data_IF_621059870361
#
_entry.id   IF_621059870361
#
_cell.length_a   1.000
_cell.length_b   1.000
_cell.length_c   1.000
_cell.angle_alpha   90.00
_cell.angle_beta   90.00
_cell.angle_gamma   90.00
#
_symmetry.space_group_name_H-M   'P 1'
#
loop_
_entity.id
_entity.type
_entity.pdbx_description
1 polymer ?
#
# COMPACT_ATOMS: atom_id res chain seq x y z
N UNK A 1 34.01 10.29 -87.53
CA UNK A 1 33.28 11.53 -88.58
C UNK A 1 32.52 11.53 -89.26
N UNK A 2 31.36 11.65 -88.76
CA UNK A 2 30.78 13.06 -88.13
C UNK A 2 30.29 13.77 -89.60
N UNK A 3 29.03 14.32 -89.55
CA UNK A 3 28.00 13.85 -88.70
C UNK A 3 26.83 13.43 -89.43
N UNK A 4 25.67 13.30 -88.83
CA UNK A 4 23.89 14.12 -89.95
C UNK A 4 22.95 14.10 -88.79
N UNK A 5 22.86 15.00 -88.53
CA UNK A 5 21.76 15.68 -88.06
C UNK A 5 20.37 15.71 -89.19
N UNK A 6 19.43 15.70 -87.85
CA UNK A 6 17.75 15.62 -88.51
C UNK A 6 16.92 15.58 -87.43
N UNK A 7 16.55 16.37 -86.94
CA UNK A 7 15.46 16.71 -86.08
C UNK A 7 14.10 15.93 -85.73
N UNK A 8 13.68 15.98 -85.13
CA UNK A 8 12.21 15.10 -84.93
C UNK A 8 11.51 16.28 -83.90
N UNK A 9 10.07 16.55 -85.09
CA UNK A 9 9.33 17.43 -84.85
C UNK A 9 7.81 17.26 -84.50
N UNK A 10 7.52 17.20 -82.97
CA UNK A 10 6.18 16.52 -83.25
C UNK A 10 5.00 17.96 -83.05
N UNK A 11 3.90 17.33 -83.51
CA UNK A 11 2.87 18.56 -83.87
C UNK A 11 1.67 18.05 -82.26
N UNK A 12 1.57 19.11 -81.47
CA UNK A 12 0.42 18.98 -80.69
C UNK A 12 -0.95 19.37 -81.35
N UNK A 13 -1.83 18.30 -81.48
CA UNK A 13 -2.76 19.23 -81.72
C UNK A 13 -4.17 19.12 -80.87
N UNK A 14 -4.20 20.27 -80.34
CA UNK A 14 -5.69 20.53 -79.02
C UNK A 14 -7.20 20.17 -80.29
N UNK A 15 -7.58 19.66 -79.09
CA UNK A 15 -9.44 19.81 -79.34
C UNK A 15 -9.78 20.06 -78.09
N UNK A 16 -10.52 21.39 -78.58
CA UNK A 16 -11.64 21.59 -77.75
C UNK A 16 -13.51 21.85 -78.17
N UNK A 17 -14.39 21.39 -77.15
CA UNK A 17 -15.63 21.98 -77.55
C UNK A 17 -16.41 20.44 -78.17
N UNK A 18 -17.53 20.34 -77.45
CA UNK A 18 -18.67 21.51 -76.72
C UNK A 18 -20.00 20.50 -75.86
N UNK A 19 -19.82 21.58 -75.71
CA UNK A 19 -21.01 21.27 -74.43
C UNK A 19 -22.53 20.53 -75.15
N UNK A 20 -23.43 19.84 -74.31
CA UNK A 20 -24.72 19.77 -74.42
C UNK A 20 -25.40 19.94 -72.91
N UNK A 21 -26.51 21.06 -72.56
CA UNK A 21 -26.78 20.70 -71.84
C UNK A 21 -28.22 19.81 -71.39
N UNK A 22 -28.78 19.53 -70.33
CA UNK A 22 -30.07 19.00 -70.26
C UNK A 22 -30.23 19.03 -68.80
N UNK A 23 -31.34 19.93 -68.96
CA UNK A 23 -32.11 20.05 -67.86
C UNK A 23 -33.54 19.31 -67.60
N UNK A 24 -33.86 18.59 -66.37
CA UNK A 24 -34.75 18.44 -65.75
C UNK A 24 -34.71 18.36 -64.00
N UNK A 25 -35.42 19.56 -63.41
CA UNK A 25 -36.59 19.46 -63.05
C UNK A 25 -36.75 18.45 -62.20
N UNK A 26 -37.10 18.77 -61.10
CA UNK A 26 -36.74 18.09 -59.79
C UNK A 26 -38.10 18.91 -59.11
N UNK A 27 -39.64 18.81 -58.63
CA UNK A 27 -40.32 19.70 -58.38
C UNK A 27 -40.50 19.37 -56.59
N UNK A 28 -41.01 20.49 -55.71
CA UNK A 28 -40.86 20.94 -54.48
C UNK A 28 -41.81 20.91 -53.34
N UNK A 29 -41.72 19.78 -52.64
CA UNK A 29 -42.58 19.76 -51.17
C UNK A 29 -43.94 20.00 -51.75
N UNK A 30 -44.88 19.04 -49.99
CA UNK A 30 -45.31 20.12 -48.73
C UNK A 30 -44.65 19.47 -47.57
N UNK A 31 -44.12 19.93 -46.78
CA UNK A 31 -45.04 20.71 -45.33
C UNK A 31 -45.93 20.36 -44.19
N UNK A 32 -45.88 19.85 -43.54
CA UNK A 32 -46.70 19.90 -42.19
C UNK A 32 -45.75 19.37 -40.74
N UNK A 33 -45.41 20.01 -40.18
CA UNK A 33 -45.98 20.56 -38.43
C UNK A 33 -46.73 19.24 -37.40
N UNK A 34 -45.81 19.22 -36.30
CA UNK A 34 -46.42 19.26 -35.11
C UNK A 34 -45.05 19.80 -34.27
N UNK A 35 -45.18 20.45 -33.44
CA UNK A 35 -44.23 21.09 -32.68
C UNK A 35 -44.40 20.20 -31.01
N UNK A 36 -43.66 20.46 -29.68
CA UNK A 36 -43.31 20.70 -28.91
C UNK A 36 -42.32 20.79 -28.11
N UNK A 37 -42.47 22.34 -27.54
CA UNK A 37 -40.88 22.43 -26.33
C UNK A 37 -41.61 21.35 -25.02
N UNK A 38 -40.34 21.27 -24.24
CA UNK A 38 -40.61 21.57 -22.81
C UNK A 38 -39.40 21.89 -22.02
N UNK A 39 -39.01 23.02 -21.32
CA UNK A 39 -38.00 23.57 -20.72
C UNK A 39 -39.21 23.34 -19.03
N UNK A 40 -38.65 22.84 -18.30
CA UNK A 40 -39.25 22.88 -16.75
C UNK A 40 -38.21 22.42 -15.67
N UNK A 41 -37.51 22.71 -15.20
CA UNK A 41 -37.71 23.59 -13.81
C UNK A 41 -38.70 22.67 -12.57
N UNK A 42 -38.04 21.62 -12.08
CA UNK A 42 -38.25 21.23 -11.30
C UNK A 42 -37.81 22.21 -9.66
N UNK A 43 -38.25 22.86 -9.24
CA UNK A 43 -38.13 22.55 -7.47
C UNK A 43 -38.61 22.06 -6.33
N UNK A 44 -38.36 21.18 -5.70
CA UNK A 44 -39.73 20.37 -4.64
C UNK A 44 -39.17 21.52 -3.68
N UNK A 45 -40.06 22.59 -3.03
CA UNK A 45 -40.18 23.24 -1.46
C UNK A 45 -40.47 22.09 -1.05
N UNK A 46 -40.19 21.89 0.15
CA UNK A 46 -41.25 21.28 1.37
C UNK A 46 -40.78 21.46 2.37
N UNK A 47 -42.29 22.88 2.64
CA UNK A 47 -42.05 23.73 3.60
C UNK A 47 -42.55 22.54 5.60
N UNK A 48 -41.57 22.51 6.25
CA UNK A 48 -42.35 22.90 7.74
C UNK A 48 -43.33 21.73 8.36
N UNK A 49 -42.37 21.25 9.45
CA UNK A 49 -43.48 21.46 10.67
C UNK A 49 -42.16 21.49 12.16
N UNK A 50 -42.20 22.56 12.95
CA UNK A 50 -41.86 22.26 14.11
C UNK A 50 -42.31 21.11 15.36
N UNK A 51 -40.65 20.68 15.61
CA UNK A 51 -41.28 20.41 17.76
C UNK A 51 -39.84 20.59 18.38
N UNK A 52 -39.75 21.63 19.27
CA UNK A 52 -38.72 21.45 19.77
C UNK A 52 -38.42 20.28 20.62
N UNK A 53 -37.17 20.11 21.04
CA UNK A 53 -36.97 19.56 22.54
C UNK A 53 -35.26 19.71 22.36
N UNK A 54 -35.37 20.99 23.50
CA UNK A 54 -34.00 20.67 24.62
C UNK A 54 -33.05 20.59 24.67
N UNK A 55 -31.93 21.68 25.10
CA UNK A 55 -30.40 21.01 25.41
C UNK A 55 -30.25 20.09 26.03
N UNK A 56 -29.47 19.16 25.65
CA UNK A 56 -28.59 18.15 26.09
C UNK A 56 -27.65 18.77 27.18
N UNK A 57 -27.09 19.43 28.43
CA UNK A 57 -26.46 19.87 28.65
C UNK A 57 -25.09 19.70 28.14
N UNK A 58 -24.15 20.54 27.64
CA UNK A 58 -22.67 20.24 27.22
C UNK A 58 -22.09 19.59 28.53
N UNK A 59 -21.41 17.94 27.86
CA UNK A 59 -20.42 17.43 28.51
C UNK A 59 -19.15 17.96 28.89
N UNK A 60 -18.87 17.36 29.75
CA UNK A 60 -17.69 18.31 30.19
C UNK A 60 -16.32 18.10 29.16
N UNK A 61 -16.33 17.17 28.35
CA UNK A 61 -15.82 16.75 27.25
C UNK A 61 -15.59 18.04 26.51
N UNK A 62 -16.95 18.75 26.13
CA UNK A 62 -16.96 20.14 25.33
C UNK A 62 -16.60 21.41 25.58
N UNK A 63 -16.57 21.48 27.07
CA UNK A 63 -15.27 22.22 27.68
C UNK A 63 -13.59 21.97 27.74
N UNK A 64 -13.34 20.37 27.94
CA UNK A 64 -12.09 20.43 27.53
C UNK A 64 -11.86 20.26 26.13
N UNK A 65 -12.44 20.45 25.39
CA UNK A 65 -12.32 20.57 24.20
C UNK A 65 -12.06 22.33 23.49
N UNK A 66 -12.59 23.16 24.24
CA UNK A 66 -12.32 24.76 24.18
C UNK A 66 -11.24 25.43 24.87
N UNK A 67 -10.38 24.79 26.07
CA UNK A 67 -9.60 25.48 26.04
C UNK A 67 -8.25 24.72 25.94
N UNK A 68 -7.84 23.87 25.06
CA UNK A 68 -6.80 23.51 25.01
C UNK A 68 -6.95 23.21 23.65
N UNK A 69 -6.40 23.49 22.57
CA UNK A 69 -6.24 22.79 21.01
C UNK A 69 -6.99 21.48 20.83
N UNK A 70 -7.67 21.66 19.93
CA UNK A 70 -8.69 20.25 19.68
C UNK A 70 -8.02 19.21 19.57
N UNK A 71 -7.88 18.25 20.45
CA UNK A 71 -7.62 16.81 19.89
C UNK A 71 -6.84 16.77 18.91
N UNK A 72 -5.76 16.74 18.44
CA UNK A 72 -5.37 16.36 16.76
C UNK A 72 -5.91 14.99 16.31
N UNK A 73 -6.12 13.94 17.42
CA UNK A 73 -6.23 12.82 16.83
C UNK A 73 -7.93 12.63 16.08
N UNK A 74 -8.81 13.28 17.25
CA UNK A 74 -9.88 13.95 16.76
C UNK A 74 -10.32 14.76 15.54
N UNK A 75 -9.20 15.70 15.18
CA UNK A 75 -9.37 15.86 13.98
C UNK A 75 -8.76 15.57 13.01
N UNK A 76 -7.58 14.66 12.84
CA UNK A 76 -7.35 13.65 11.77
C UNK A 76 -8.27 12.67 11.25
N UNK A 77 -9.06 12.27 12.60
CA UNK A 77 -10.22 11.19 11.88
C UNK A 77 -11.62 11.81 11.53
N UNK A 78 -11.76 13.00 11.84
CA UNK A 78 -12.21 13.58 10.98
C UNK A 78 -12.66 14.12 9.71
N UNK A 79 -10.87 14.51 9.61
CA UNK A 79 -10.53 14.35 7.97
C UNK A 79 -10.72 13.59 7.07
N UNK A 80 -10.06 12.40 7.89
CA UNK A 80 -9.88 10.72 6.98
C UNK A 80 -11.38 10.47 7.08
N UNK A 81 -12.32 10.63 7.92
CA UNK A 81 -13.88 10.30 7.58
C UNK A 81 -14.50 10.82 6.54
N UNK A 82 -14.27 12.55 6.17
CA UNK A 82 -14.92 13.44 5.38
C UNK A 82 -13.79 12.68 4.03
N UNK A 83 -12.48 12.94 4.07
CA UNK A 83 -12.18 12.07 2.98
C UNK A 83 -12.49 10.56 2.72
N UNK A 84 -12.80 9.81 2.98
CA UNK A 84 -13.92 8.46 2.80
C UNK A 84 -15.31 8.94 2.10
N UNK A 85 -15.93 9.38 2.76
CA UNK A 85 -16.80 9.97 1.78
C UNK A 85 -17.10 10.43 0.93
N UNK A 86 -16.01 11.19 0.26
CA UNK A 86 -15.90 11.49 -0.66
C UNK A 86 -15.44 10.91 -1.89
N UNK A 87 -14.61 10.08 -1.16
CA UNK A 87 -13.98 8.68 -2.29
C UNK A 87 -15.22 7.74 -2.60
N UNK A 88 -16.23 7.53 -1.77
CA UNK A 88 -17.34 6.89 -1.76
C UNK A 88 -17.85 7.48 -2.79
N UNK A 89 -18.12 8.62 -2.89
CA UNK A 89 -19.12 9.60 -3.50
C UNK A 89 -17.98 9.34 -5.17
N UNK A 90 -16.95 9.98 -5.21
CA UNK A 90 -16.13 9.52 -6.11
C UNK A 90 -15.89 8.31 -6.80
N UNK A 91 -16.33 6.72 -5.90
CA UNK A 91 -16.48 5.79 -6.60
C UNK A 91 -17.59 5.38 -6.83
N UNK A 92 -19.12 5.97 -6.52
CA UNK A 92 -20.25 6.09 -6.99
C UNK A 92 -20.70 6.52 -8.31
N UNK A 93 -20.02 7.95 -8.92
CA UNK A 93 -19.92 8.53 -9.65
C UNK A 93 -19.10 7.60 -11.00
N UNK A 94 -17.93 7.18 -10.68
CA UNK A 94 -17.04 6.42 -11.33
C UNK A 94 -17.73 5.11 -11.94
N UNK A 95 -18.70 4.04 -10.81
CA UNK A 95 -19.74 3.25 -11.08
C UNK A 95 -20.52 3.45 -12.59
N UNK A 96 -21.17 4.80 -12.04
CA UNK A 96 -22.61 5.13 -13.03
C UNK A 96 -21.98 5.32 -14.44
N UNK A 97 -20.69 6.24 -14.55
CA UNK A 97 -20.09 6.73 -15.52
C UNK A 97 -19.18 5.16 -16.09
N UNK A 98 -19.18 4.10 -15.44
CA UNK A 98 -18.67 2.43 -16.21
C UNK A 98 -20.44 1.90 -16.91
N UNK A 99 -21.22 2.04 -16.05
CA UNK A 99 -22.16 1.87 -16.64
C UNK A 99 -22.62 2.32 -17.99
N UNK A 100 -23.13 3.45 -17.61
CA UNK A 100 -23.16 4.47 -18.92
C UNK A 100 -22.08 4.12 -20.35
N UNK A 101 -21.18 4.38 -20.00
CA UNK A 101 -20.14 3.56 -21.23
C UNK A 101 -20.24 2.40 -21.58
N UNK A 102 -20.46 1.29 -20.45
CA UNK A 102 -20.78 0.14 -21.03
C UNK A 102 -22.04 -0.01 -22.14
N UNK A 103 -23.15 0.54 -21.90
CA UNK A 103 -24.45 1.26 -22.54
C UNK A 103 -24.21 1.51 -24.03
N UNK A 104 -23.52 2.80 -24.05
CA UNK A 104 -23.36 3.44 -25.10
C UNK A 104 -21.92 2.48 -26.35
N UNK A 105 -21.17 1.77 -25.49
CA UNK A 105 -20.63 0.41 -26.14
C UNK A 105 -21.90 -0.41 -26.44
N UNK A 106 -22.54 -1.31 -26.29
CA UNK A 106 -23.43 -1.91 -26.89
C UNK A 106 -23.92 -0.98 -27.62
N UNK A 107 -24.36 0.13 -27.80
CA UNK A 107 -25.08 0.65 -29.18
C UNK A 107 -24.68 0.62 -29.69
N UNK A 108 -23.22 1.52 -29.68
CA UNK A 108 -22.22 1.06 -31.14
C UNK A 108 -21.99 0.03 -31.50
N UNK A 109 -21.74 -0.76 -30.74
CA UNK A 109 -21.33 -2.47 -31.47
C UNK A 109 -22.63 -2.95 -32.46
N UNK A 110 -23.83 -2.70 -31.57
CA UNK A 110 -24.88 -2.86 -32.68
C UNK A 110 -25.27 -2.40 -33.78
N UNK A 111 -24.89 -1.03 -34.00
CA UNK A 111 -24.63 -0.08 -34.88
C UNK A 111 -23.51 -0.65 -36.15
N UNK A 112 -22.56 -0.78 -35.63
CA UNK A 112 -21.32 -1.32 -36.29
C UNK A 112 -22.07 -3.01 -36.65
N UNK A 113 -22.70 -3.65 -36.14
CA UNK A 113 -23.24 -4.80 -36.66
C UNK A 113 -24.00 -4.64 -38.10
N UNK A 114 -25.39 -3.63 -37.98
CA UNK A 114 -25.96 -3.29 -38.84
C UNK A 114 -25.59 -2.92 -39.78
N UNK A 115 -24.49 -2.29 -39.93
CA UNK A 115 -23.81 -1.52 -40.81
C UNK A 115 -22.88 -2.95 -41.80
N UNK A 116 -22.13 -3.78 -41.16
CA UNK A 116 -21.74 -4.56 -41.27
C UNK A 116 -22.56 -5.41 -42.46
N UNK A 117 -23.85 -5.76 -41.72
CA UNK A 117 -24.82 -6.62 -42.51
C UNK A 117 -25.04 -5.66 -43.90
N UNK A 118 -25.03 -4.38 -43.65
CA UNK A 118 -25.65 -4.14 -45.02
C UNK A 118 -24.75 -3.60 -46.19
N UNK A 119 -23.18 -3.77 -45.30
CA UNK A 119 -22.32 -3.53 -46.52
C UNK A 119 -22.20 -4.67 -47.43
N UNK A 120 -22.35 -6.18 -46.46
CA UNK A 120 -21.91 -7.51 -47.00
C UNK A 120 -23.53 -7.55 -47.94
N UNK A 121 -24.51 -6.99 -47.82
CA UNK A 121 -25.46 -7.18 -48.65
C UNK A 121 -25.17 -5.87 -50.04
N UNK A 122 -24.28 -4.94 -50.08
CA UNK A 122 -23.77 -3.96 -51.15
C UNK A 122 -22.76 -4.80 -51.78
N UNK A 123 -22.28 -5.63 -50.77
CA UNK A 123 -20.85 -6.25 -51.86
C UNK A 123 -21.48 -7.15 -52.33
N UNK A 124 -22.64 -8.09 -51.92
CA UNK A 124 -23.44 -9.19 -52.77
C UNK A 124 -23.65 -8.71 -54.22
N UNK A 125 -24.48 -7.61 -53.99
CA UNK A 125 -25.10 -7.23 -55.46
C UNK A 125 -24.30 -6.47 -55.95
N UNK A 126 -22.99 -6.06 -55.69
CA UNK A 126 -22.11 -5.46 -56.72
C UNK A 126 -21.45 -6.68 -57.15
N UNK A 127 -21.03 -7.73 -56.38
CA UNK A 127 -20.33 -9.01 -57.48
C UNK A 127 -21.15 -9.54 -58.48
N UNK A 128 -23.13 -9.48 -58.31
CA UNK A 128 -23.62 -10.07 -59.26
C UNK A 128 -24.01 -9.27 -60.20
N UNK A 129 -23.97 -7.83 -60.12
CA UNK A 129 -24.00 -6.79 -61.20
C UNK A 129 -22.75 -7.07 -62.27
N UNK A 130 -21.65 -7.09 -61.48
CA UNK A 130 -20.00 -7.47 -62.38
C UNK A 130 -19.98 -8.54 -62.82
N UNK A 131 -20.70 -9.49 -62.65
CA UNK A 131 -20.86 -11.20 -63.57
C UNK A 131 -21.56 -10.87 -64.15
N UNK A 132 -22.64 -10.15 -64.28
CA UNK A 132 -23.90 -9.90 -65.16
C UNK A 132 -23.21 -9.03 -66.39
N UNK A 133 -22.46 -8.08 -65.76
CA UNK A 133 -21.46 -7.36 -67.16
C UNK A 133 -20.31 -7.95 -67.76
N UNK A 134 -19.63 -8.88 -66.98
CA UNK A 134 -18.73 -9.72 -67.82
C UNK A 134 -19.42 -10.52 -68.93
N UNK A 135 -20.62 -10.97 -68.56
CA UNK A 135 -21.63 -11.97 -69.56
C UNK A 135 -22.37 -11.22 -70.57
N UNK A 136 -22.54 -9.96 -70.33
CA UNK A 136 -23.01 -8.92 -71.31
C UNK A 136 -21.62 -8.40 -72.43
N UNK A 137 -20.03 -8.11 -72.01
CA UNK A 137 -19.28 -7.97 -72.60
C UNK A 137 -18.94 -8.77 -73.77
N UNK A 138 -19.00 -10.23 -72.72
CA UNK A 138 -18.75 -11.87 -73.39
C UNK A 138 -19.48 -11.62 -74.78
N UNK A 139 -20.70 -11.57 -74.72
CA UNK A 139 -21.91 -11.27 -75.73
C UNK A 139 -21.39 -10.59 -76.75
N UNK A 140 -21.27 -9.37 -76.41
CA UNK A 140 -20.83 -7.94 -77.40
C UNK A 140 -20.14 -8.69 -78.00
N UNK A 141 -18.31 -9.11 -77.51
CA UNK A 141 -17.41 -9.69 -78.31
C UNK A 141 -17.94 -10.58 -79.23
N UNK A 142 -19.05 -11.50 -78.84
CA UNK A 142 -19.47 -12.66 -79.52
C UNK A 142 -20.04 -12.04 -81.32
N UNK A 143 -20.90 -11.16 -80.46
CA UNK A 143 -22.27 -10.57 -81.65
C UNK A 143 -21.14 -10.01 -83.07
N UNK A 144 -19.96 -8.93 -82.13
CA UNK A 144 -19.24 -8.33 -83.23
C UNK A 144 -18.05 -9.27 -83.81
N UNK A 145 -17.55 -10.30 -83.28
CA UNK A 145 -17.30 -11.28 -84.38
C UNK A 145 -17.98 -11.67 -85.44
N UNK A 146 -19.08 -12.46 -84.86
CA UNK A 146 -20.37 -13.09 -86.03
C UNK A 146 -20.40 -11.76 -87.09
N UNK A 147 -20.64 -10.57 -86.65
CA UNK A 147 -20.71 -9.27 -87.84
C UNK A 147 -19.82 -8.95 -88.85
N UNK A 148 -18.65 -9.48 -88.07
CA UNK A 148 -17.63 -9.48 -89.12
C UNK A 148 -17.63 -10.26 -90.07
N UNK A 149 -17.39 -11.38 -89.50
CA UNK A 149 -17.96 -12.77 -90.52
C UNK A 149 -19.15 -12.85 -91.17
N UNK A 150 -20.39 -12.25 -90.62
CA UNK A 150 -20.88 -12.03 -91.81
C UNK A 150 -20.92 -11.29 -92.96
N UNK A 151 -20.08 -9.79 -92.44
CA UNK A 151 -19.73 -8.98 -93.17
C UNK A 151 -18.98 -9.47 -94.63
N UNK A 152 -17.79 -10.14 -94.26
CA UNK A 152 -16.46 -10.95 -95.32
C UNK A 152 -17.38 -11.58 -95.53
N UNK A 153 -17.91 -12.67 -95.54
CA UNK A 153 -19.19 -13.96 -96.13
C UNK A 153 -20.12 -13.26 -97.48
N UNK A 154 -20.94 -11.71 -96.87
CA UNK A 154 -21.81 -11.32 -97.87
C UNK A 154 -20.39 -10.48 -99.02
N UNK A 155 -19.59 -10.03 -98.40
CA UNK A 155 -18.63 -9.38 -99.98
C UNK A 155 -18.26 -10.45 -100.44
N UNK A 156 -17.79 -11.69 -99.97
CA UNK A 156 -17.34 -13.29 -100.67
C UNK A 156 -18.48 -13.40 -101.69
N UNK A 157 -19.73 -13.46 -101.38
CA UNK A 157 -20.89 -14.13 -102.19
C UNK A 157 -20.98 -12.73 -103.06
N UNK A 158 -21.22 -11.68 -102.80
CA UNK A 158 -21.56 -10.49 -104.07
C UNK A 158 -20.63 -10.77 -105.06
N UNK A 159 -18.69 -10.64 -104.59
CA UNK A 159 -18.06 -10.98 -105.77
C UNK A 159 -17.88 -12.08 -106.70
N UNK A 160 -18.74 -12.97 -105.93
CA UNK A 160 -19.02 -14.32 -106.74
C UNK A 160 -20.29 -13.99 -107.69
N UNK A 161 -21.17 -13.59 -107.20
CA UNK A 161 -22.26 -13.22 -107.94
C UNK A 161 -21.60 -12.50 -109.60
N UNK A 162 -21.27 -11.25 -109.19
CA UNK A 162 -20.58 -10.57 -110.09
C UNK A 162 -19.87 -11.40 -111.04
N UNK A 163 -18.94 -12.02 -110.85
CA UNK A 163 -18.18 -13.02 -111.50
C UNK A 163 -19.31 -13.72 -112.41
N UNK A 164 -20.39 -14.43 -111.64
CA UNK A 164 -21.29 -15.44 -112.60
C UNK A 164 -22.40 -14.09 -113.46
N UNK A 165 -22.57 -13.32 -113.26
CA UNK A 165 -23.17 -12.53 -114.11
C UNK A 165 -22.67 -11.98 -115.37
N UNK A 166 -20.93 -11.67 -115.22
CA UNK A 166 -20.01 -11.35 -115.81
C UNK A 166 -19.57 -12.46 -116.53
N UNK A 167 -19.91 -13.87 -116.39
CA UNK A 167 -19.48 -15.17 -117.04
C UNK A 167 -20.84 -15.37 -117.71
N UNK A 168 -22.21 -15.08 -117.46
CA UNK A 168 -23.45 -15.17 -118.15
C UNK A 168 -23.51 -14.16 -119.43
N UNK A 169 -22.63 -13.45 -120.03
CA UNK A 169 -22.47 -12.59 -121.25
C UNK A 169 -22.00 -13.53 -122.66
N UNK A 170 -21.56 -14.45 -122.27
CA UNK A 170 -20.79 -15.30 -123.76
C UNK A 170 -21.09 -16.41 -123.77
N UNK A 171 -22.35 -16.16 -124.44
CA UNK A 171 -22.88 -17.71 -124.92
C UNK A 171 -21.87 -18.82 -126.23
N UNK A 172 -20.94 -19.14 -125.87
CA UNK A 172 -20.69 -20.24 -126.33
C UNK A 172 -20.06 -21.10 -125.37
N UNK A 173 -20.73 -22.37 -125.35
CA UNK A 173 -20.82 -23.25 -124.25
C UNK A 173 -19.67 -24.24 -124.13
N UNK A 174 -18.82 -24.04 -123.70
CA UNK A 174 -17.40 -24.42 -123.63
C UNK A 174 -17.47 -26.14 -123.54
N UNK A 175 -16.53 -26.63 -124.37
CA UNK A 175 -16.27 -28.13 -124.19
C UNK A 175 -16.08 -28.36 -123.19
N UNK A 176 -17.18 -29.96 -123.05
CA UNK A 176 -17.20 -30.52 -121.40
C UNK A 176 -16.16 -30.70 -120.61
N UNK A 177 -14.73 -31.03 -120.97
CA UNK A 177 -13.10 -31.19 -121.03
C UNK A 177 -13.23 -30.43 -119.88
N UNK A 178 -13.67 -28.24 -120.39
CA UNK A 178 -13.05 -27.10 -119.93
C UNK A 178 -14.05 -26.74 -118.68
N UNK A 179 -14.97 -28.00 -118.96
CA UNK A 179 -15.57 -27.91 -117.24
C UNK A 179 -15.48 -28.30 -116.52
N UNK A 180 -14.81 -29.74 -116.56
CA UNK A 180 -14.69 -30.80 -115.80
C UNK A 180 -13.31 -30.91 -115.10
N UNK A 181 -12.32 -30.01 -116.17
CA UNK A 181 -11.26 -30.34 -115.48
C UNK A 181 -11.17 -29.57 -113.90
N UNK A 182 -11.78 -27.89 -113.83
CA UNK A 182 -11.78 -27.27 -112.52
C UNK A 182 -12.77 -28.03 -111.99
N UNK A 183 -13.16 -28.86 -111.82
CA UNK A 183 -14.15 -29.71 -110.88
C UNK A 183 -13.45 -30.68 -109.96
N UNK A 184 -12.93 -31.13 -111.11
CA UNK A 184 -11.73 -32.65 -110.49
C UNK A 184 -10.69 -31.86 -110.12
N UNK A 185 -9.95 -30.67 -110.43
CA UNK A 185 -9.15 -30.02 -109.91
C UNK A 185 -9.85 -29.92 -108.17
N UNK A 186 -11.01 -29.10 -108.04
CA UNK A 186 -11.49 -28.96 -106.76
C UNK A 186 -11.53 -29.67 -105.83
N UNK A 187 -11.83 -30.85 -106.64
CA UNK A 187 -12.33 -32.20 -106.13
C UNK A 187 -11.29 -32.99 -105.49
N UNK A 188 -10.16 -32.78 -105.63
CA UNK A 188 -8.61 -33.23 -105.43
C UNK A 188 -7.93 -32.14 -104.45
N UNK A 189 -8.48 -31.23 -104.49
CA UNK A 189 -8.01 -29.72 -103.14
C UNK A 189 -8.87 -30.49 -102.19
N UNK A 190 -10.32 -30.11 -102.31
CA UNK A 190 -11.01 -31.00 -101.10
C UNK A 190 -10.83 -32.26 -100.99
N UNK A 191 -10.19 -33.22 -101.27
CA UNK A 191 -9.55 -34.06 -100.80
C UNK A 191 -8.59 -33.93 -100.30
N UNK A 192 -7.55 -33.23 -100.65
CA UNK A 192 -6.06 -33.07 -99.62
C UNK A 192 -6.80 -32.26 -98.18
N UNK A 193 -7.98 -31.29 -98.19
CA UNK A 193 -7.98 -30.27 -97.49
C UNK A 193 -8.99 -31.29 -96.18
N UNK A 194 -9.75 -32.53 -96.79
CA UNK A 194 -10.16 -33.17 -95.41
C UNK A 194 -8.78 -34.07 -95.25
N UNK A 195 -7.94 -34.56 -95.75
CA UNK A 195 -7.30 -35.58 -95.03
C UNK A 195 -6.03 -34.18 -94.45
N UNK A 196 -5.52 -33.45 -94.22
CA UNK A 196 -5.61 -32.63 -93.40
C UNK A 196 -6.35 -32.05 -91.92
N UNK A 197 -7.87 -32.15 -92.45
CA UNK A 197 -8.55 -32.02 -91.21
C UNK A 197 -8.59 -33.18 -90.41
N UNK A 198 -8.55 -33.98 -91.19
CA UNK A 198 -8.59 -35.20 -90.72
C UNK A 198 -7.22 -35.47 -89.21
N UNK A 199 -5.72 -35.07 -89.78
CA UNK A 199 -4.93 -35.07 -89.46
C UNK A 199 -4.67 -33.86 -87.84
N UNK A 200 -5.07 -32.82 -88.22
CA UNK A 200 -5.36 -31.87 -87.46
C UNK A 200 -6.62 -32.44 -86.46
N UNK A 201 -7.56 -33.17 -86.57
CA UNK A 201 -8.46 -33.82 -85.69
C UNK A 201 -7.49 -34.78 -84.52
N UNK A 202 -6.67 -35.53 -85.18
CA UNK A 202 -5.73 -36.29 -84.50
C UNK A 202 -4.79 -35.48 -83.54
N UNK A 203 -4.72 -34.35 -84.02
CA UNK A 203 -3.84 -33.63 -83.06
C UNK A 203 -4.58 -33.14 -82.24
N UNK A 204 -5.65 -32.52 -82.07
CA UNK A 204 -6.55 -32.28 -81.32
C UNK A 204 -6.88 -33.09 -80.25
N UNK A 205 -6.84 -34.63 -80.51
CA UNK A 205 -7.20 -35.62 -79.76
C UNK A 205 -5.89 -35.67 -78.62
N UNK A 206 -5.16 -35.96 -79.22
CA UNK A 206 -4.03 -35.82 -78.55
C UNK A 206 -3.62 -34.47 -77.41
N UNK A 207 -3.81 -33.34 -77.68
CA UNK A 207 -3.45 -32.34 -76.88
C UNK A 207 -4.85 -32.52 -76.04
N UNK A 208 -6.04 -32.42 -76.39
CA UNK A 208 -6.82 -32.88 -75.16
C UNK A 208 -6.74 -33.74 -74.21
N UNK A 209 -6.11 -35.16 -74.42
CA UNK A 209 -5.44 -36.10 -73.09
C UNK A 209 -4.48 -35.42 -72.58
N UNK A 210 -3.72 -35.22 -73.61
CA UNK A 210 -2.50 -34.07 -72.83
C UNK A 210 -2.83 -33.51 -71.87
N UNK A 211 -3.64 -32.32 -71.87
CA UNK A 211 -4.32 -31.31 -71.01
C UNK A 211 -5.37 -31.94 -69.73
N UNK A 212 -5.77 -33.27 -70.40
CA UNK A 212 -6.58 -33.98 -69.00
C UNK A 212 -5.70 -34.51 -68.24
N UNK A 213 -4.59 -35.04 -68.67
CA UNK A 213 -3.74 -35.19 -67.98
C UNK A 213 -2.89 -34.36 -66.83
N UNK A 214 -2.70 -33.22 -67.86
CA UNK A 214 -2.06 -31.77 -66.88
C UNK A 214 -2.99 -31.26 -65.77
N UNK A 215 -4.69 -31.71 -66.28
CA UNK A 215 -5.48 -31.12 -65.03
C UNK A 215 -5.32 -32.40 -63.27
N UNK A 216 -5.77 -33.57 -64.00
CA UNK A 216 -5.53 -34.75 -63.02
C UNK A 216 -4.37 -34.28 -61.97
N UNK A 217 -2.97 -33.66 -62.54
CA UNK A 217 -2.36 -33.79 -61.87
C UNK A 217 -2.15 -32.41 -61.14
N UNK A 218 -2.32 -31.98 -61.82
CA UNK A 218 -2.64 -29.99 -60.95
C UNK A 218 -3.71 -30.17 -59.59
N UNK A 219 -4.95 -31.12 -59.97
CA UNK A 219 -5.83 -31.55 -59.16
C UNK A 219 -5.31 -32.39 -57.91
N UNK A 220 -4.81 -33.41 -57.86
CA UNK A 220 -3.58 -33.64 -56.92
C UNK A 220 -2.91 -32.96 -56.26
N UNK A 221 -2.40 -32.13 -56.82
CA UNK A 221 -1.17 -30.81 -56.05
C UNK A 221 -2.20 -30.16 -55.40
N UNK A 222 -2.86 -29.83 -55.69
CA UNK A 222 -4.39 -28.96 -54.87
C UNK A 222 -4.85 -29.63 -53.55
N UNK A 223 -5.44 -31.13 -54.22
CA UNK A 223 -5.68 -31.89 -52.94
C UNK A 223 -4.34 -31.81 -51.71
N UNK A 224 -3.10 -32.13 -52.43
CA UNK A 224 -2.07 -31.89 -51.12
C UNK A 224 -1.57 -31.01 -50.40
N UNK A 225 -2.26 -29.94 -51.22
CA UNK A 225 -1.55 -28.39 -50.24
C UNK A 225 -2.76 -28.41 -49.50
N UNK A 226 -3.89 -28.40 -49.52
CA UNK A 226 -5.39 -28.41 -49.23
C UNK A 226 -5.52 -29.22 -47.76
N UNK A 227 -4.80 -30.52 -47.94
CA UNK A 227 -4.07 -31.42 -46.78
C UNK A 227 -3.35 -30.96 -45.55
N UNK A 228 -2.06 -29.97 -46.56
CA UNK A 228 -1.20 -29.55 -46.18
C UNK A 228 -1.81 -28.49 -44.69
N UNK A 229 -3.03 -27.86 -45.60
CA UNK A 229 -3.07 -26.39 -44.91
C UNK A 229 -3.59 -26.61 -44.06
N UNK A 230 -5.24 -27.57 -43.96
CA UNK A 230 -5.92 -28.42 -42.62
C UNK A 230 -4.70 -28.66 -41.74
N UNK A 231 -3.86 -28.97 -41.67
CA UNK A 231 -2.61 -29.71 -40.98
C UNK A 231 -2.01 -28.27 -39.92
N UNK A 232 -1.87 -26.94 -41.22
CA UNK A 232 -1.47 -25.93 -40.33
C UNK A 232 -2.22 -25.40 -39.08
N UNK A 233 -3.53 -25.59 -39.99
CA UNK A 233 -4.53 -24.04 -39.20
C UNK A 233 -4.86 -25.76 -37.58
N UNK A 234 -4.68 -26.88 -37.83
CA UNK A 234 -4.31 -27.82 -36.60
C UNK A 234 -3.42 -27.66 -35.71
N UNK A 235 -2.31 -26.94 -36.47
CA UNK A 235 -1.13 -26.33 -35.70
C UNK A 235 -1.01 -25.24 -35.10
N UNK A 236 -1.93 -24.44 -35.65
CA UNK A 236 -2.26 -23.08 -35.07
C UNK A 236 -3.03 -22.84 -34.11
N UNK A 237 -4.24 -23.59 -34.34
CA UNK A 237 -4.98 -23.67 -32.78
C UNK A 237 -4.10 -24.38 -31.72
N UNK A 238 -2.98 -25.50 -31.84
CA UNK A 238 -2.28 -26.01 -30.89
C UNK A 238 -1.39 -25.25 -30.23
N UNK A 239 -0.88 -23.98 -30.96
CA UNK A 239 0.01 -23.24 -30.53
C UNK A 239 -0.78 -22.01 -30.28
N UNK A 240 -1.87 -21.78 -30.53
CA UNK A 240 -2.78 -21.24 -29.42
C UNK A 240 -2.80 -21.00 -28.07
N UNK A 241 -3.36 -22.91 -28.16
CA UNK A 241 -3.37 -23.58 -26.61
C UNK A 241 -1.97 -23.17 -25.45
N UNK A 242 -1.22 -23.80 -26.10
CA UNK A 242 0.33 -23.64 -25.66
C UNK A 242 0.35 -22.49 -24.92
N UNK A 243 0.28 -21.18 -25.51
CA UNK A 243 0.41 -19.78 -25.35
C UNK A 243 -0.76 -19.18 -24.32
N UNK A 244 -1.82 -19.67 -24.22
CA UNK A 244 -2.76 -19.73 -22.97
C UNK A 244 -2.27 -20.37 -21.67
N UNK A 245 -1.77 -22.37 -22.15
CA UNK A 245 -1.21 -22.84 -20.91
C UNK A 245 0.09 -21.35 -20.39
N UNK A 246 0.50 -21.40 -21.46
CA UNK A 246 1.85 -20.31 -20.77
C UNK A 246 1.63 -19.31 -19.51
N UNK A 247 0.63 -18.61 -19.76
CA UNK A 247 0.06 -17.71 -19.61
C UNK A 247 -0.27 -17.77 -18.44
N UNK A 248 -1.59 -18.82 -18.28
CA UNK A 248 -1.77 -19.68 -17.22
C UNK A 248 -0.47 -19.68 -16.19
N UNK A 249 0.52 -20.24 -16.45
CA UNK A 249 1.25 -21.15 -15.73
C UNK A 249 2.16 -19.76 -15.18
N UNK A 250 2.44 -18.84 -15.73
CA UNK A 250 2.80 -17.31 -15.06
C UNK A 250 1.91 -16.87 -14.44
N UNK A 251 0.70 -16.79 -14.32
CA UNK A 251 -0.05 -15.89 -13.07
C UNK A 251 0.25 -16.68 -11.94
N UNK A 252 0.15 -18.20 -12.25
CA UNK A 252 0.07 -19.60 -10.94
C UNK A 252 1.35 -19.02 -10.39
N UNK A 253 2.27 -18.82 -10.79
CA UNK A 253 4.03 -18.81 -10.84
C UNK A 253 3.94 -17.16 -9.88
N UNK A 254 3.35 -16.33 -10.29
CA UNK A 254 3.32 -14.48 -9.72
C UNK A 254 2.36 -14.94 -8.68
N UNK A 255 1.19 -15.87 -8.40
CA UNK A 255 0.67 -16.13 -6.95
C UNK A 255 1.53 -16.90 -6.13
N UNK A 256 2.24 -17.74 -6.70
CA UNK A 256 2.70 -18.94 -5.82
C UNK A 256 4.37 -17.84 -4.62
N UNK A 257 4.56 -16.96 -5.82
CA UNK A 257 5.91 -16.01 -5.22
C UNK A 257 5.02 -14.90 -4.04
N UNK A 258 4.03 -14.59 -4.18
CA UNK A 258 3.41 -13.17 -3.70
C UNK A 258 2.85 -14.15 -2.21
N UNK A 259 2.13 -15.79 -2.41
CA UNK A 259 1.79 -16.51 -1.38
C UNK A 259 3.40 -16.92 -0.39
N UNK A 260 4.39 -17.51 -0.92
CA UNK A 260 5.14 -17.87 -0.55
C UNK A 260 6.25 -16.26 0.14
N UNK A 261 6.18 -15.05 0.04
CA UNK A 261 6.65 -13.65 0.24
C UNK A 261 5.90 -13.36 1.38
N UNK A 262 4.46 -14.02 1.63
CA UNK A 262 3.60 -13.52 2.89
C UNK A 262 4.25 -14.37 3.89
N UNK A 263 3.85 -15.72 3.62
CA UNK A 263 4.54 -17.29 4.70
C UNK A 263 6.17 -16.46 5.04
N UNK A 264 6.52 -16.12 4.37
CA UNK A 264 7.73 -15.40 4.67
C UNK A 264 7.78 -14.47 5.75
N UNK A 265 7.33 -13.38 5.27
CA UNK A 265 7.24 -12.45 6.46
C UNK A 265 6.08 -12.92 8.10
N UNK A 266 5.22 -13.77 7.91
CA UNK A 266 4.93 -14.17 8.71
C UNK A 266 5.42 -15.15 9.25
N UNK A 267 6.50 -15.72 8.80
CA UNK A 267 7.30 -16.21 9.91
C UNK A 267 8.63 -15.63 10.47
N UNK A 268 9.01 -14.43 9.92
CA UNK A 268 9.66 -13.05 10.21
C UNK A 268 9.11 -12.58 11.41
N UNK A 269 7.53 -12.75 11.30
CA UNK A 269 7.07 -11.82 12.84
C UNK A 269 7.04 -13.03 13.82
N UNK A 270 6.21 -14.51 13.29
CA UNK A 270 6.71 -15.07 14.58
C UNK A 270 8.02 -15.19 15.27
N UNK A 271 9.06 -15.37 14.32
CA UNK A 271 10.47 -15.18 15.13
C UNK A 271 10.96 -14.13 16.00
N UNK A 272 9.97 -13.08 15.56
CA UNK A 272 10.29 -11.83 16.43
C UNK A 272 9.70 -11.95 17.67
N UNK A 273 8.00 -12.41 17.50
CA UNK A 273 7.69 -12.61 18.28
C UNK A 273 8.50 -13.69 19.72
N UNK A 274 8.65 -14.83 19.37
CA UNK A 274 9.25 -15.50 19.82
C UNK A 274 10.61 -15.62 20.19
N UNK A 275 11.12 -14.44 19.72
CA UNK A 275 12.17 -13.39 20.74
C UNK A 275 12.09 -12.77 21.87
N UNK A 276 11.14 -11.74 21.78
CA UNK A 276 10.00 -11.11 22.76
C UNK A 276 10.15 -11.83 23.63
N UNK A 277 9.24 -13.12 23.88
CA UNK A 277 9.19 -14.29 24.45
C UNK A 277 10.37 -14.29 25.42
N UNK A 278 11.50 -14.76 25.08
CA UNK A 278 13.10 -15.75 25.23
C UNK A 278 13.29 -14.48 26.13
N UNK A 279 13.47 -13.55 25.76
CA UNK A 279 13.81 -11.95 26.62
C UNK A 279 13.08 -11.72 27.73
N UNK A 280 11.29 -12.05 28.16
CA UNK A 280 10.67 -11.90 29.05
C UNK A 280 10.98 -12.86 29.63
N UNK A 281 11.16 -14.00 29.61
CA UNK A 281 11.31 -15.60 30.78
C UNK A 281 12.81 -15.05 30.83
N UNK A 282 13.72 -14.17 30.48
CA UNK A 282 15.19 -14.27 30.63
C UNK A 282 15.20 -13.44 31.70
N UNK A 283 14.20 -11.82 31.38
CA UNK A 283 13.78 -11.23 32.89
C UNK A 283 12.98 -11.85 34.05
N UNK A 284 12.01 -12.34 33.88
CA UNK A 284 11.09 -12.77 34.82
C UNK A 284 11.96 -13.72 35.43
N UNK A 285 12.94 -14.62 35.03
CA UNK A 285 14.43 -15.19 35.66
C UNK A 285 15.07 -14.80 36.32
N UNK A 286 15.85 -13.99 36.02
CA UNK A 286 16.41 -12.77 37.08
C UNK A 286 15.35 -12.12 38.20
N UNK A 287 14.13 -11.20 38.10
CA UNK A 287 13.43 -11.23 39.33
C UNK A 287 12.88 -12.14 40.13
N UNK A 288 13.03 -13.08 39.62
CA UNK A 288 12.24 -14.96 40.85
C UNK A 288 13.98 -14.24 41.50
N UNK A 289 14.86 -14.73 40.88
CA UNK A 289 16.50 -14.92 41.93
C UNK A 289 16.51 -13.58 42.44
N UNK A 290 16.12 -12.66 41.85
CA UNK A 290 16.03 -11.56 43.04
C UNK A 290 14.78 -11.60 44.04
N UNK A 291 13.92 -12.51 44.15
CA UNK A 291 12.71 -12.32 44.99
C UNK A 291 12.88 -13.50 46.10
N UNK A 292 13.99 -14.62 45.77
CA UNK A 292 13.98 -15.70 46.44
C UNK A 292 15.77 -14.74 47.48
N UNK A 293 16.45 -14.26 47.09
CA UNK A 293 17.35 -13.14 47.60
C UNK A 293 16.76 -12.77 48.64
N UNK A 294 15.96 -11.90 48.20
CA UNK A 294 14.93 -10.82 49.64
C UNK A 294 14.44 -11.69 50.61
N UNK A 295 14.38 -13.01 49.69
CA UNK A 295 13.36 -13.63 51.00
C UNK A 295 14.40 -14.32 51.60
N UNK A 296 15.52 -15.02 51.52
CA UNK A 296 16.67 -15.38 52.04
C UNK A 296 17.15 -14.13 53.49
N UNK A 297 17.13 -13.33 52.98
CA UNK A 297 17.88 -11.80 53.57
C UNK A 297 16.75 -11.54 54.57
N UNK A 298 15.28 -11.60 54.82
CA UNK A 298 14.41 -11.35 55.34
C UNK A 298 14.66 -12.86 56.25
N UNK A 299 14.68 -13.76 56.01
CA UNK A 299 14.75 -14.93 57.09
C UNK A 299 16.00 -14.86 57.95
N UNK A 300 17.32 -14.67 57.72
CA UNK A 300 18.65 -14.40 58.07
C UNK A 300 17.98 -12.64 58.63
N UNK A 301 17.63 -11.75 58.93
CA UNK A 301 17.25 -10.87 59.79
C UNK A 301 16.17 -11.06 60.68
N UNK A 302 15.25 -12.25 60.26
CA UNK A 302 14.38 -12.69 61.75
C UNK A 302 14.97 -13.82 62.39
N UNK A 303 16.45 -14.44 62.09
CA UNK A 303 17.22 -15.27 63.27
C UNK A 303 17.58 -14.48 64.29
N UNK A 304 18.10 -13.08 63.20
CA UNK A 304 19.02 -12.00 64.27
C UNK A 304 18.54 -11.19 64.60
N UNK A 305 16.53 -11.01 64.74
CA UNK A 305 15.72 -10.32 65.81
C UNK A 305 15.41 -11.44 66.66
N UNK A 306 15.55 -12.79 66.23
CA UNK A 306 15.42 -13.53 67.24
C UNK A 306 16.27 -13.73 68.44
N UNK A 307 17.41 -13.78 68.29
CA UNK A 307 18.72 -13.49 68.69
C UNK A 307 19.11 -12.83 69.55
N UNK A 308 18.44 -11.33 68.88
CA UNK A 308 18.22 -10.03 69.93
C UNK A 308 17.40 -9.82 70.90
N UNK A 309 15.85 -10.84 70.30
CA UNK A 309 15.15 -10.53 71.23
C UNK A 309 15.12 -11.30 72.64
N UNK A 310 16.46 -12.48 72.21
CA UNK A 310 16.33 -13.29 73.56
C UNK A 310 17.69 -12.86 74.43
N UNK A 311 18.66 -11.95 73.96
CA UNK A 311 19.40 -10.89 74.29
C UNK A 311 18.94 -9.86 75.05
N UNK A 312 18.36 -9.42 74.49
CA UNK A 312 17.25 -8.33 75.14
C UNK A 312 16.67 -8.85 76.39
N UNK A 313 15.75 -10.19 76.21
CA UNK A 313 15.21 -10.57 77.62
C UNK A 313 16.15 -11.38 78.63
N UNK A 314 17.42 -11.33 78.24
CA UNK A 314 18.35 -11.78 78.91
C UNK A 314 19.56 -10.35 80.01
N UNK A 315 19.11 -9.26 79.00
CA UNK A 315 20.00 -8.04 79.48
C UNK A 315 18.48 -7.70 80.65
N UNK A 316 17.30 -7.49 80.00
CA UNK A 316 16.54 -7.31 80.78
C UNK A 316 16.30 -8.02 82.73
N UNK A 317 16.24 -9.23 82.38
CA UNK A 317 16.84 -10.06 83.38
C UNK A 317 17.64 -9.78 84.50
N UNK A 318 18.73 -9.50 84.15
CA UNK A 318 20.49 -8.87 84.32
C UNK A 318 19.82 -7.94 85.29
N UNK A 319 19.04 -6.64 84.29
CA UNK A 319 18.91 -5.18 84.64
C UNK A 319 18.05 -5.30 85.97
N UNK A 320 17.01 -5.98 86.20
CA UNK A 320 15.89 -6.22 86.75
C UNK A 320 17.03 -6.76 88.75
N UNK A 321 17.80 -7.97 88.47
CA UNK A 321 18.47 -8.38 89.12
C UNK A 321 19.85 -7.36 90.08
N UNK A 322 20.62 -6.53 89.32
CA UNK A 322 21.15 -5.33 89.66
C UNK A 322 20.29 -4.61 90.40
N UNK A 323 19.20 -4.04 89.74
CA UNK A 323 18.07 -3.27 90.47
C UNK A 323 17.41 -3.37 91.87
N UNK A 324 17.20 -4.98 91.61
CA UNK A 324 17.15 -5.42 93.54
C UNK A 324 18.18 -5.27 93.98
N UNK A 325 19.22 -5.59 93.64
CA UNK A 325 20.38 -6.16 94.61
C UNK A 325 20.86 -4.19 94.64
N UNK A 326 20.69 -3.25 93.92
CA UNK A 326 21.02 -1.67 94.27
C UNK A 326 19.37 -0.74 95.82
N UNK A 327 18.60 -1.92 94.99
CA UNK A 327 17.60 -1.27 96.14
C UNK A 327 17.93 -1.99 97.52
N UNK A 328 18.57 -3.17 97.81
CA UNK A 328 19.09 -3.58 99.07
C UNK A 328 19.70 -3.17 99.69
N UNK A 329 21.07 -2.64 98.78
CA UNK A 329 21.87 -2.04 99.02
C UNK A 329 21.58 -0.54 99.52
N UNK A 330 21.03 -0.08 99.01
CA UNK A 330 20.12 1.76 99.79
C UNK A 330 19.28 0.88 100.60
N UNK A 331 18.51 0.32 100.91
CA UNK A 331 18.04 0.13 102.14
C UNK A 331 18.90 -0.29 103.17
N UNK A 332 20.00 -1.07 102.79
CA UNK A 332 20.96 -1.15 104.28
C UNK A 332 21.89 0.11 104.64
N UNK A 333 21.92 0.91 103.70
CA UNK A 333 22.93 2.11 103.59
C UNK A 333 21.67 3.14 104.53
N UNK A 334 20.80 3.17 104.58
CA UNK A 334 19.32 3.56 105.14
C UNK A 334 19.37 2.92 106.53
N UNK A 335 19.62 2.31 106.69
CA UNK A 335 19.64 1.31 108.11
C UNK A 335 21.22 1.66 108.93
N UNK A 336 22.36 1.64 107.84
CA UNK A 336 23.59 2.51 108.65
C UNK A 336 23.17 3.93 108.87
N UNK A 337 22.67 4.41 108.74
CA UNK A 337 22.39 5.96 109.25
C UNK A 337 21.72 5.91 110.56
N UNK A 338 21.92 6.75 111.75
CA UNK A 338 22.03 6.24 112.90
C UNK A 338 20.62 6.91 113.08
N UNK A 339 19.85 6.47 114.25
CA UNK A 339 18.89 6.75 114.53
C UNK A 339 18.70 8.08 115.12
N UNK A 340 17.94 9.50 114.25
CA UNK A 340 17.60 10.82 114.58
C UNK A 340 17.48 11.38 116.02
N UNK A 341 16.83 10.14 116.95
CA UNK A 341 16.97 10.28 118.57
C UNK A 341 18.14 10.07 118.95
N UNK A 342 18.79 8.85 118.35
CA UNK A 342 20.48 8.67 118.99
C UNK A 342 21.38 9.97 118.86
N UNK A 343 21.26 10.51 117.60
CA UNK A 343 21.84 11.86 117.48
C UNK A 343 21.82 13.00 118.04
N UNK A 344 20.73 12.99 118.44
CA UNK A 344 19.70 14.30 119.29
C UNK A 344 20.26 14.19 120.54
N UNK A 345 20.66 12.67 120.89
CA UNK A 345 20.97 12.37 122.33
C UNK A 345 22.44 12.67 122.15
N UNK A 346 23.27 12.24 121.68
CA UNK A 346 24.31 12.50 121.65
C UNK A 346 24.75 14.38 121.36
N UNK A 347 24.58 15.00 120.32
CA UNK A 347 24.31 16.19 120.37
C UNK A 347 24.06 16.93 121.68
N UNK A 348 22.70 16.86 122.08
CA UNK A 348 22.80 17.26 123.42
C UNK A 348 23.75 17.34 124.50
N UNK A 349 24.59 15.27 125.16
CA UNK A 349 25.73 15.71 125.29
C UNK A 349 26.85 16.16 125.02
N UNK A 350 27.07 15.95 124.00
CA UNK A 350 28.66 17.19 123.47
C UNK A 350 27.79 18.70 123.81
N UNK A 351 26.78 19.22 123.44
CA UNK A 351 26.40 20.60 123.74
C UNK A 351 26.52 20.77 125.76
N UNK A 352 26.14 20.03 126.21
CA UNK A 352 25.89 19.82 127.57
C UNK A 352 27.82 19.96 128.05
N UNK A 353 28.71 19.26 127.38
CA UNK A 353 30.22 19.21 127.92
C UNK A 353 30.68 20.46 127.57
N UNK A 354 30.22 20.90 126.18
CA UNK A 354 31.00 22.54 125.79
C UNK A 354 30.16 23.15 126.61
N UNK A 355 29.39 23.39 127.50
CA UNK A 355 28.78 24.20 128.29
C UNK A 355 29.26 24.07 129.52
N UNK A 356 29.66 22.73 130.09
CA UNK A 356 30.98 22.73 131.02
C UNK A 356 32.37 23.41 130.75
N UNK A 357 33.01 23.20 129.57
CA UNK A 357 34.39 23.55 129.51
C UNK A 357 34.13 25.28 129.02
N UNK A 358 32.93 25.67 129.36
CA UNK A 358 32.76 27.20 129.22
C UNK A 358 32.92 27.22 130.44
N UNK A 359 32.13 27.42 131.72
CA UNK A 359 32.23 27.29 133.16
C UNK A 359 33.47 27.13 133.24
N UNK A 360 34.11 26.45 133.09
CA UNK A 360 35.69 25.92 133.22
C UNK A 360 36.76 26.90 132.81
N UNK A 361 36.50 27.12 131.49
CA UNK A 361 37.24 28.49 131.35
C UNK A 361 37.12 30.10 131.70
N UNK A 362 35.58 30.20 132.51
CA UNK A 362 35.09 31.33 133.15
C UNK A 362 35.87 31.20 134.31
N UNK A 363 36.09 30.43 135.13
CA UNK A 363 36.46 30.21 136.61
C UNK A 363 38.30 29.63 136.10
N UNK A 364 38.97 29.50 135.24
CA UNK A 364 40.07 29.99 134.82
C UNK A 364 40.33 31.04 134.44
N UNK A 365 39.46 31.98 134.16
CA UNK A 365 39.59 33.55 133.59
C UNK A 365 39.82 34.71 135.11
N UNK A 366 38.33 34.10 136.08
CA UNK A 366 38.34 34.85 137.01
C UNK A 366 39.86 34.57 137.80
N UNK A 367 40.59 33.42 137.58
CA UNK A 367 41.65 33.09 138.74
C UNK A 367 42.68 33.43 138.00
N UNK A 368 42.90 33.61 136.67
CA UNK A 368 43.88 34.78 136.02
C UNK A 368 43.67 36.14 136.17
N UNK A 369 42.51 36.70 136.35
CA UNK A 369 41.97 38.03 137.08
C UNK A 369 42.76 38.26 138.15
N UNK A 370 42.72 37.34 139.37
CA UNK A 370 43.04 37.25 140.67
C UNK A 370 44.50 37.00 140.70
N UNK A 371 44.97 36.31 139.67
CA UNK A 371 46.52 36.48 139.80
C UNK A 371 47.11 37.56 139.43
N UNK A 372 46.49 38.23 138.15
CA UNK A 372 46.88 39.56 137.78
C UNK A 372 47.08 40.55 138.87
N UNK A 373 46.15 40.67 139.45
CA UNK A 373 45.75 41.50 140.35
C UNK A 373 47.32 41.16 141.64
N UNK A 374 46.84 40.20 142.52
CA UNK A 374 48.06 39.71 143.26
C UNK A 374 49.35 40.24 142.90
N UNK A 375 50.05 40.03 141.52
CA UNK A 375 50.73 40.47 141.10
C UNK A 375 51.15 42.02 140.89
N UNK A 376 49.75 42.79 140.34
CA UNK A 376 50.15 44.33 140.85
C UNK A 376 50.82 45.00 142.27
N UNK A 377 50.09 44.41 143.45
CA UNK A 377 50.11 44.69 144.60
C UNK A 377 51.49 44.09 145.63
N UNK A 378 51.63 43.15 145.43
CA UNK A 378 53.45 42.88 145.26
C UNK A 378 53.86 43.25 144.14
N UNK A 379 53.65 43.37 143.24
CA UNK A 379 54.98 44.56 142.67
C UNK A 379 55.23 46.27 143.30
N UNK A 380 54.04 46.33 143.33
CA UNK A 380 54.12 47.88 144.70
C UNK A 380 55.29 47.47 145.54
N UNK A 381 54.75 46.59 146.49
CA UNK A 381 55.93 46.50 147.55
C UNK A 381 57.10 46.12 147.51
N UNK A 382 57.59 45.34 146.01
CA UNK A 382 58.75 45.30 145.50
C UNK A 382 59.45 46.40 145.15
N UNK A 383 59.40 47.31 144.44
CA UNK A 383 59.90 48.75 144.36
C UNK A 383 59.56 49.36 145.69
N UNK A 384 58.99 49.45 146.35
CA UNK A 384 58.79 50.23 147.69
C UNK A 384 59.79 49.89 149.04
N UNK A 385 60.16 48.72 148.86
CA UNK A 385 61.53 47.79 149.54
C UNK A 385 62.58 48.07 148.85
N UNK A 386 62.71 48.02 147.46
CA UNK A 386 64.06 48.64 146.87
C UNK A 386 64.32 50.01 146.44
N UNK A 387 63.45 50.87 147.19
CA UNK A 387 63.66 52.50 146.89
C UNK A 387 64.20 52.88 148.03
N UNK A 388 63.81 52.44 149.12
CA UNK A 388 64.50 52.31 150.66
C UNK A 388 65.51 51.63 150.82
N UNK A 389 66.26 50.75 150.43
CA UNK A 389 67.31 49.77 150.37
C UNK A 389 67.98 50.83 149.68
N UNK A 390 68.18 51.38 148.74
CA UNK A 390 68.69 52.13 147.39
C UNK A 390 68.96 53.58 148.52
N UNK A 391 68.19 54.32 149.45
CA UNK A 391 68.62 55.30 150.13
C UNK A 391 69.58 55.28 151.40
N UNK A 392 69.57 53.63 152.01
CA UNK A 392 70.47 53.47 152.89
C UNK A 392 71.72 53.61 152.02
N UNK A 393 71.91 52.31 151.20
CA UNK A 393 73.06 52.52 150.62
C UNK A 393 74.22 53.68 150.55
N UNK A 394 73.31 54.98 149.78
CA UNK A 394 73.66 56.22 149.21
C UNK A 394 74.00 56.68 150.81
N UNK A 395 73.75 56.39 151.82
CA UNK A 395 74.39 56.87 153.46
C UNK A 395 75.31 56.69 154.02
N UNK A 396 75.69 55.20 153.61
CA UNK A 396 76.89 54.64 153.61
C UNK A 396 78.02 54.60 153.05
N UNK A 397 78.44 55.33 152.03
CA UNK A 397 79.39 55.91 151.41
C UNK A 397 80.04 57.26 151.25
N UNK A 398 79.24 57.89 152.21
CA UNK A 398 79.91 59.27 152.98
C UNK A 398 80.94 58.51 153.76
N UNK A 399 82.12 58.07 153.30
CA UNK A 399 83.18 58.13 154.38
C UNK A 399 84.84 58.05 153.67
#
# INVERSE_FOLDING_TARGET
MDDHSGDFETPASEWRCNGSRSNDVFPSKPHLTVSASLKESGKSQQQQRRRGSARPSMDADEFMNLLHGSDPVKVELNRLENEVRDKDRELGEAQAEIKALRLSERLREKAVEELSEELAKVEEKLKLTESTLETKNLEIKKINDEKKASMAAQFAAEATLRRVHAAQKDDDMPPIEAILAPLEAELKLARQEIAKLQDDNKALDRLTKSKEAALLEAERTVQVALAKASMVDDLQNKNQDLMKQIEICQEENKILDKMHRQKVAEVEKLSQTVRELEEAVLAGGAAANAVRDYQRKVQEMNEERKTLDRELARAKVTANRVAVVVANEWKDANDKVMPVKQWLEDRRFLQGEMNQLRDKLAIAERTAKSEAQLKVIFGFNVVFVKDNYTLLIDKLSLS
#
